data_IF_563882085385
#
_entry.id   IF_563882085385
#
_cell.length_a   1.000
_cell.length_b   1.000
_cell.length_c   1.000
_cell.angle_alpha   90.00
_cell.angle_beta   90.00
_cell.angle_gamma   90.00
#
_symmetry.space_group_name_H-M   'P 1'
#
loop_
_entity.id
_entity.type
_entity.pdbx_description
1 polymer ?
#
# COMPACT_ATOMS: atom_id res chain seq x y z
N UNK A 1 -5.16 -23.04 5.46
CA UNK A 1 -4.78 -22.94 4.12
C UNK A 1 -5.51 -21.97 3.39
N UNK A 2 -6.76 -22.09 3.13
CA UNK A 2 -7.61 -21.07 1.80
C UNK A 2 -6.93 -19.33 2.09
N UNK A 3 -6.84 -19.01 3.56
CA UNK A 3 -6.38 -17.80 4.14
C UNK A 3 -4.97 -17.57 3.96
N UNK A 4 -3.88 -17.89 4.21
CA UNK A 4 -2.58 -17.88 3.76
C UNK A 4 -2.83 -17.71 2.08
N UNK A 5 -3.03 -18.16 1.33
CA UNK A 5 -2.61 -18.33 -0.27
C UNK A 5 -3.38 -17.78 -0.43
N UNK A 6 -5.10 -16.47 -0.37
CA UNK A 6 -5.70 -15.48 -0.42
C UNK A 6 -4.41 -14.31 0.17
N UNK A 7 -3.86 -14.13 1.25
CA UNK A 7 -2.75 -13.16 1.48
C UNK A 7 -1.74 -12.96 0.43
N UNK A 8 -0.99 -14.26 -0.02
CA UNK A 8 0.05 -14.30 -0.44
C UNK A 8 -0.67 -13.76 -2.25
N UNK A 9 -1.37 -14.19 -2.38
CA UNK A 9 -2.17 -13.64 -3.84
C UNK A 9 -2.19 -12.05 -4.10
N UNK A 10 -2.85 -11.84 -3.11
CA UNK A 10 -2.82 -10.00 -2.95
C UNK A 10 -1.83 -9.62 -2.68
N UNK A 11 -0.62 -9.62 -2.09
CA UNK A 11 0.78 -9.05 -1.77
C UNK A 11 1.30 -10.03 -2.85
N UNK A 12 1.24 -10.26 -3.74
CA UNK A 12 1.84 -10.17 -5.21
C UNK A 12 0.80 -9.53 -6.60
N UNK A 13 -0.48 -9.44 -6.13
CA UNK A 13 -1.48 -8.41 -6.87
C UNK A 13 -0.89 -6.79 -6.20
N UNK A 14 -0.56 -6.71 -5.01
CA UNK A 14 -0.15 -5.45 -4.98
C UNK A 14 1.61 -5.05 -6.09
N UNK A 15 2.78 -5.83 -5.56
CA UNK A 15 3.72 -6.08 -6.36
C UNK A 15 3.38 -5.63 -7.53
N UNK A 16 2.55 -6.45 -8.14
CA UNK A 16 2.57 -6.42 -10.10
C UNK A 16 1.99 -4.73 -10.08
N UNK A 17 0.57 -4.18 -8.91
CA UNK A 17 0.33 -2.41 -9.26
C UNK A 17 1.49 -1.82 -9.46
N UNK A 18 2.23 -1.72 -8.19
CA UNK A 18 3.82 -1.11 -8.06
C UNK A 18 4.44 -1.16 -9.00
N UNK A 19 4.98 -2.13 -9.66
CA UNK A 19 6.04 -2.44 -10.52
C UNK A 19 5.23 -2.13 -12.23
N UNK A 20 4.30 -1.59 -12.28
CA UNK A 20 3.59 -0.87 -13.69
C UNK A 20 3.59 0.73 -12.98
N UNK A 21 3.13 0.90 -11.85
CA UNK A 21 3.19 2.83 -11.27
C UNK A 21 4.87 2.82 -11.57
N UNK A 22 6.02 2.22 -11.25
CA UNK A 22 7.23 2.91 -11.39
C UNK A 22 6.93 2.39 -12.54
N UNK A 23 6.78 1.84 -13.38
CA UNK A 23 7.46 1.55 -14.74
C UNK A 23 7.00 3.11 -15.56
N UNK A 24 5.42 3.29 -15.40
CA UNK A 24 5.11 4.73 -16.48
C UNK A 24 5.92 5.81 -15.95
N UNK A 25 6.47 5.96 -14.19
CA UNK A 25 6.74 7.13 -13.49
C UNK A 25 7.89 7.18 -14.25
N UNK A 26 9.00 5.92 -14.45
CA UNK A 26 9.89 6.01 -14.97
C UNK A 26 10.15 6.67 -16.07
N UNK A 27 9.45 6.68 -17.42
CA UNK A 27 9.00 6.98 -18.50
C UNK A 27 8.30 7.90 -18.42
N UNK A 28 8.07 8.96 -17.19
CA UNK A 28 7.73 10.00 -17.67
C UNK A 28 6.02 10.55 -17.55
N UNK A 29 5.34 9.16 -17.84
CA UNK A 29 4.20 9.03 -18.05
C UNK A 29 3.13 8.96 -16.49
N UNK A 30 3.45 10.49 -16.03
CA UNK A 30 2.54 10.46 -15.14
C UNK A 30 0.95 10.21 -14.61
N UNK A 31 0.41 10.55 -15.70
CA UNK A 31 -1.39 10.38 -15.98
C UNK A 31 -1.15 8.55 -15.94
N UNK A 32 -0.67 7.79 -16.82
CA UNK A 32 -0.51 6.43 -16.69
C UNK A 32 -0.55 5.74 -15.88
N UNK A 33 0.95 6.50 -14.75
CA UNK A 33 0.97 5.99 -13.64
C UNK A 33 -0.08 6.05 -12.23
N UNK A 34 -1.03 7.61 -12.40
CA UNK A 34 -1.58 7.19 -11.97
C UNK A 34 -3.49 6.45 -11.75
N UNK A 35 -3.49 6.29 -13.31
CA UNK A 35 -4.12 5.19 -13.52
C UNK A 35 -4.04 3.76 -13.25
N UNK A 36 -3.11 3.83 -13.61
CA UNK A 36 -2.15 2.26 -13.17
C UNK A 36 -2.67 2.00 -11.47
N UNK A 37 -2.45 2.92 -10.46
CA UNK A 37 -2.25 3.25 -9.37
C UNK A 37 -3.85 2.65 -9.07
N UNK A 38 -4.64 3.86 -9.56
CA UNK A 38 -6.11 3.65 -9.72
C UNK A 38 -6.93 2.05 -9.54
N UNK A 39 -6.29 1.80 -10.74
CA UNK A 39 -7.10 0.78 -11.23
C UNK A 39 -6.85 -0.92 -10.58
N UNK A 40 -5.51 -0.69 -9.92
CA UNK A 40 -4.72 -1.71 -9.43
C UNK A 40 -5.42 -1.94 -8.19
N UNK A 41 -5.43 -0.75 -7.87
CA UNK A 41 -6.32 -0.75 -5.98
C UNK A 41 -7.39 -1.23 -6.05
N UNK A 42 -8.15 -0.78 -7.17
CA UNK A 42 -9.89 -1.09 -7.56
C UNK A 42 -9.61 -3.09 -7.74
N UNK A 43 -8.93 -3.43 -8.23
CA UNK A 43 -8.76 -4.63 -8.85
C UNK A 43 -8.34 -5.41 -7.73
N UNK A 44 -7.33 -5.29 -7.05
CA UNK A 44 -7.04 -5.78 -5.74
C UNK A 44 -7.46 -6.05 -4.24
N UNK A 45 -8.20 -5.00 -4.23
CA UNK A 45 -8.76 -4.52 -2.84
C UNK A 45 -10.31 -4.15 -2.89
N UNK A 46 -10.72 -4.01 -4.32
CA UNK A 46 -12.10 -3.34 -4.21
C UNK A 46 -12.42 -2.02 -4.16
N UNK A 47 -11.42 -1.07 -3.58
CA UNK A 47 -11.48 -0.09 -3.18
C UNK A 47 -10.85 0.97 -4.03
N UNK A 48 -11.74 2.04 -4.49
CA UNK A 48 -11.00 3.40 -5.19
C UNK A 48 -9.95 4.18 -4.31
N UNK A 49 -9.30 4.44 -5.40
CA UNK A 49 -7.90 5.28 -4.70
C UNK A 49 -8.34 6.81 -4.12
N UNK A 50 -9.48 7.64 -4.69
CA UNK A 50 -10.02 8.22 -3.63
C UNK A 50 -10.73 7.96 -2.97
N UNK A 51 -11.02 6.85 -2.49
CA UNK A 51 -11.23 6.42 -1.57
C UNK A 51 -10.37 6.23 -0.34
N UNK A 52 -9.76 5.70 -0.10
CA UNK A 52 -8.44 5.12 0.32
C UNK A 52 -7.91 6.36 0.40
N UNK A 53 -7.77 7.20 -0.13
CA UNK A 53 -7.21 8.88 0.79
C UNK A 53 -8.00 9.43 1.59
N UNK A 54 -9.01 9.47 1.62
CA UNK A 54 -9.85 9.85 2.15
C UNK A 54 -10.33 8.55 3.90
N UNK A 55 -9.87 7.51 3.72
CA UNK A 55 -9.88 7.04 4.83
C UNK A 55 -9.06 7.13 5.90
N UNK A 56 -9.87 6.81 7.15
CA UNK A 56 -9.02 7.36 8.32
C UNK A 56 -8.08 5.82 8.22
N UNK A 57 -7.47 6.50 9.63
CA UNK A 57 -5.97 5.50 10.05
C UNK A 57 -6.94 4.19 10.60
N UNK A 58 -7.82 3.69 11.20
CA UNK A 58 -8.42 2.57 11.40
C UNK A 58 -9.08 1.78 10.61
N UNK A 59 -9.82 2.82 9.31
CA UNK A 59 -10.24 1.99 8.44
C UNK A 59 -8.67 1.96 7.14
N UNK A 60 -7.60 2.32 7.18
CA UNK A 60 -6.68 1.61 6.09
C UNK A 60 -5.86 0.33 6.77
N UNK A 61 -6.01 0.44 8.30
CA UNK A 61 -5.83 -0.47 9.28
C UNK A 61 -6.06 -1.77 8.70
N UNK A 62 -7.84 -1.58 8.46
CA UNK A 62 -8.86 -2.46 8.74
C UNK A 62 -9.04 -3.54 7.38
N UNK A 63 -7.76 -2.38 6.23
CA UNK A 63 -7.74 -2.81 4.81
C UNK A 63 -6.75 -4.42 4.74
N UNK A 64 -5.78 -3.90 5.84
CA UNK A 64 -4.61 -4.91 5.68
C UNK A 64 -4.48 -5.57 7.04
N UNK A 65 -5.97 -5.98 7.34
CA UNK A 65 -5.88 -7.19 8.78
C UNK A 65 -6.53 -8.22 8.23
N UNK A 66 -6.11 -8.95 8.99
CA UNK A 66 -7.37 -10.87 8.81
C UNK A 66 -7.35 -11.01 9.97
N UNK A 67 -8.54 -11.95 10.39
CA UNK A 67 -8.61 -12.29 11.75
C UNK A 67 -8.78 -11.60 12.63
N UNK A 68 -8.85 -9.97 12.51
CA UNK A 68 -8.73 -8.69 13.66
C UNK A 68 -6.74 -8.60 13.73
N UNK A 69 -5.91 -9.09 13.78
CA UNK A 69 -4.88 -8.96 13.24
C UNK A 69 -4.22 -8.56 12.00
N UNK A 70 -3.64 -7.55 12.18
CA UNK A 70 -2.65 -6.60 10.98
C UNK A 70 -1.57 -7.50 10.36
N UNK A 71 -1.81 -7.91 8.61
CA UNK A 71 -0.62 -8.24 8.33
C UNK A 71 0.61 -7.77 7.91
N UNK A 72 1.80 -7.65 8.21
CA UNK A 72 2.46 -6.92 7.98
C UNK A 72 3.29 -7.10 6.77
N UNK A 73 3.16 -8.32 5.93
CA UNK A 73 3.82 -8.33 4.73
C UNK A 73 2.18 -7.13 3.90
N UNK A 74 1.35 -7.65 4.16
CA UNK A 74 0.12 -6.95 3.50
C UNK A 74 0.40 -5.12 3.58
N UNK A 75 0.56 -5.33 4.61
CA UNK A 75 0.80 -3.53 5.03
C UNK A 75 1.82 -2.70 4.60
N UNK A 76 2.72 -3.34 4.30
CA UNK A 76 4.24 -2.95 3.85
C UNK A 76 3.60 -2.69 1.67
N UNK A 77 3.31 -3.98 1.36
CA UNK A 77 2.81 -4.08 0.15
C UNK A 77 1.77 -2.94 0.13
N UNK A 78 0.67 -3.12 0.47
CA UNK A 78 -0.28 -1.62 -0.04
C UNK A 78 0.63 -0.44 0.64
N UNK A 79 1.70 0.02 1.69
CA UNK A 79 2.33 1.24 1.73
C UNK A 79 3.30 1.01 0.42
N UNK A 80 4.07 0.64 -0.02
CA UNK A 80 4.74 0.74 -1.00
C UNK A 80 4.49 1.09 -2.17
N UNK A 81 3.04 0.21 -2.63
CA UNK A 81 2.49 1.37 -3.52
C UNK A 81 1.91 2.80 -3.34
N UNK A 82 1.31 2.93 -1.95
CA UNK A 82 0.55 4.13 -1.85
C UNK A 82 1.98 4.99 -1.14
N UNK A 83 2.93 4.88 -1.49
CA UNK A 83 4.09 5.54 -1.28
C UNK A 83 4.01 6.11 -2.69
N UNK A 84 3.87 5.40 -3.67
CA UNK A 84 3.67 6.29 -5.01
C UNK A 84 2.54 7.41 -5.85
N UNK A 85 1.72 7.45 -4.09
CA UNK A 85 0.68 8.47 -4.74
C UNK A 85 1.44 9.89 -4.93
N UNK A 86 0.97 10.43 -6.06
CA UNK A 86 1.01 11.74 -6.27
C UNK A 86 0.49 12.95 -5.34
N UNK A 87 -0.44 12.49 -4.57
CA UNK A 87 -1.53 13.08 -3.32
C UNK A 87 -0.67 12.81 -2.31
N UNK A 88 -0.76 13.99 -1.11
CA UNK A 88 0.01 13.71 0.11
C UNK A 88 -0.74 12.89 0.91
N UNK A 89 -2.50 12.76 1.03
CA UNK A 89 -3.39 12.21 1.77
C UNK A 89 -2.90 10.39 1.44
N UNK A 90 -2.82 9.92 0.31
CA UNK A 90 -2.09 8.70 -0.20
C UNK A 90 -0.43 8.13 0.52
N UNK A 91 -0.29 8.90 0.45
CA UNK A 91 1.45 9.17 1.16
C UNK A 91 1.14 8.96 2.65
N UNK A 92 0.75 9.86 3.03
CA UNK A 92 0.12 9.51 4.80
C UNK A 92 -0.65 7.96 4.87
N UNK A 93 -0.91 7.72 4.41
CA UNK A 93 -1.40 6.06 4.59
C UNK A 93 -0.56 5.30 4.13
N UNK A 94 0.60 5.43 3.39
CA UNK A 94 1.29 4.60 2.99
C UNK A 94 2.34 4.56 4.77
N UNK A 95 2.46 5.67 5.31
CA UNK A 95 2.99 5.88 6.21
C UNK A 95 2.45 5.51 7.65
N UNK A 96 1.11 5.46 7.65
CA UNK A 96 0.52 4.39 8.91
C UNK A 96 0.63 3.14 8.57
N UNK A 97 0.43 2.41 7.26
CA UNK A 97 0.42 1.31 7.21
C UNK A 97 2.02 0.77 7.41
N UNK A 98 3.35 1.42 6.97
CA UNK A 98 4.41 1.13 7.29
C UNK A 98 4.48 0.76 8.97
N UNK A 99 3.81 1.53 9.40
CA UNK A 99 4.34 2.32 11.19
C UNK A 99 3.16 1.12 12.02
N UNK A 100 2.17 0.35 11.06
CA UNK A 100 1.42 -0.70 11.57
C UNK A 100 2.61 -2.35 11.03
N UNK A 101 2.91 -2.22 10.32
CA UNK A 101 3.62 -3.42 10.32
C UNK A 101 4.89 -3.31 10.83
N UNK A 102 5.55 -2.13 11.35
CA UNK A 102 6.31 -2.16 12.79
C UNK A 102 5.99 -2.54 13.58
N UNK A 103 4.76 -2.18 14.20
CA UNK A 103 4.19 -2.29 15.52
C UNK A 103 3.89 -3.66 15.67
N UNK A 104 3.12 -4.50 14.49
CA UNK A 104 3.01 -6.02 15.14
C UNK A 104 4.53 -6.65 14.73
N UNK A 105 5.75 -6.31 14.25
CA UNK A 105 6.94 -6.72 14.54
C UNK A 105 7.16 -8.21 13.42
N UNK A 106 6.15 -7.55 12.60
CA UNK A 106 6.59 -8.85 11.09
C UNK A 106 7.56 -8.34 10.06
N UNK A 107 7.92 -9.21 9.18
CA UNK A 107 8.57 -9.06 7.99
C UNK A 107 8.58 -7.74 7.10
N UNK A 108 9.73 -6.57 7.71
CA UNK A 108 9.44 -5.18 6.72
C UNK A 108 10.73 -5.38 5.85
N UNK A 109 11.03 -4.54 5.30
CA UNK A 109 12.40 -3.98 4.18
C UNK A 109 13.38 -3.58 5.25
N UNK A 110 14.66 -3.82 4.94
CA UNK A 110 15.48 -3.18 5.89
C UNK A 110 15.43 -1.85 5.30
N UNK A 111 15.05 -1.29 4.55
CA UNK A 111 15.30 0.50 4.56
C UNK A 111 13.56 1.21 4.78
N UNK A 112 13.03 -0.04 5.48
CA UNK A 112 11.73 0.95 6.45
C UNK A 112 11.42 2.02 6.71
N UNK A 113 12.89 2.52 7.29
CA UNK A 113 13.01 3.60 8.40
C UNK A 113 13.27 4.71 7.39
N UNK A 114 13.69 4.73 6.16
CA UNK A 114 14.11 5.18 5.21
C UNK A 114 13.38 6.08 4.54
N UNK A 115 11.99 4.72 4.15
CA UNK A 115 10.89 4.81 3.51
C UNK A 115 10.04 5.79 4.41
N UNK A 116 10.54 5.56 5.65
CA UNK A 116 9.10 6.60 6.70
C UNK A 116 9.23 7.84 6.57
N UNK A 117 10.78 7.82 6.88
CA UNK A 117 11.25 9.44 6.62
C UNK A 117 10.91 10.01 5.01
N UNK A 118 10.82 9.76 4.09
CA UNK A 118 10.48 10.48 2.84
C UNK A 118 9.13 10.66 2.60
N UNK A 119 8.51 10.13 3.53
CA UNK A 119 7.03 10.54 3.97
C UNK A 119 6.50 11.60 4.63
N UNK A 120 5.06 12.12 4.07
CA UNK A 120 4.94 13.11 5.07
C UNK A 120 3.93 12.65 6.28
N UNK A 121 4.31 13.92 7.49
CA UNK A 121 3.69 13.53 8.84
C UNK A 121 2.42 13.57 8.34
N UNK A 122 1.48 12.92 9.17
CA UNK A 122 -0.19 13.18 9.01
C UNK A 122 -1.28 12.49 10.03
#
# INVERSE_FOLDING_TARGET
>A
MIERDFLLRQVHQLAQVLAAVIGRRGEGDHVEAEEALAEGLQSTLGVRLDRLRAMSRPEVTALVSEDGAVSAEKAVALADVLSEDAEAEGRVRARWLYEAALAVGGPVPFDVQARLDALPEG
#
